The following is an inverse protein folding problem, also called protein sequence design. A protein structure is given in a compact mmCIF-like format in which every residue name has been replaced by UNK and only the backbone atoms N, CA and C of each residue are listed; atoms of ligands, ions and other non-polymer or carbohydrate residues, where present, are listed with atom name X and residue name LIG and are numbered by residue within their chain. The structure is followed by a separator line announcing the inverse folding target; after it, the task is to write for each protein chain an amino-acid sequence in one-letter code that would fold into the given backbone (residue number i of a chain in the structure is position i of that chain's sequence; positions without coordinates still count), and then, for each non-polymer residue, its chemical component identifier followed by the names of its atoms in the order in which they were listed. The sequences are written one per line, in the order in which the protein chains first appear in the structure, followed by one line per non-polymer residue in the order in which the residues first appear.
data_IF_681900136094
#
_entry.id   IF_681900136094
#
_cell.length_a   1.000
_cell.length_b   1.000
_cell.length_c   1.000
_cell.angle_alpha   90.00
_cell.angle_beta   90.00
_cell.angle_gamma   90.00
#
_symmetry.space_group_name_H-M   'P 1'
#
loop_
_entity.id
_entity.type
_entity.pdbx_description
1 polymer ?
#
# COMPACT_ATOMS: atom_id res chain seq x y z
N UNK A 1 -17.42 -43.14 25.81
CA UNK A 1 -17.75 -41.77 24.24
C UNK A 1 -17.84 -40.78 24.44
N UNK A 2 -17.07 -39.99 25.70
CA UNK A 2 -16.97 -38.83 25.65
C UNK A 2 -16.06 -38.01 25.58
N UNK A 3 -15.40 -38.56 26.22
CA UNK A 3 -13.54 -37.82 25.91
C UNK A 3 -13.07 -37.71 24.71
N UNK A 4 -13.54 -38.22 23.55
CA UNK A 4 -13.06 -37.36 22.23
C UNK A 4 -13.44 -36.40 22.03
N UNK A 5 -14.53 -36.23 22.35
CA UNK A 5 -15.30 -34.48 21.82
C UNK A 5 -15.31 -33.60 23.22
N UNK A 6 -14.64 -34.18 23.91
CA UNK A 6 -14.11 -33.22 25.40
C UNK A 6 -12.63 -32.29 24.83
N UNK A 7 -11.85 -33.30 24.06
CA UNK A 7 -10.73 -33.19 23.89
C UNK A 7 -10.35 -31.95 22.78
N UNK A 8 -11.46 -32.23 21.97
CA UNK A 8 -11.93 -31.06 20.86
C UNK A 8 -11.93 -29.81 21.14
N UNK A 9 -12.28 -29.62 22.13
CA UNK A 9 -13.33 -28.81 22.67
C UNK A 9 -12.02 -27.64 23.54
N UNK A 10 -10.91 -28.22 24.33
CA UNK A 10 -10.07 -27.84 24.88
C UNK A 10 -8.87 -28.01 24.31
N UNK A 11 -8.27 -27.20 23.40
CA UNK A 11 -7.19 -27.49 22.79
C UNK A 11 -5.50 -26.13 24.12
N UNK A 12 -5.04 -27.58 24.45
CA UNK A 12 -4.05 -26.91 25.33
C UNK A 12 -2.54 -27.08 24.41
N UNK A 13 -2.68 -27.48 23.51
CA UNK A 13 -1.06 -27.86 22.71
C UNK A 13 -0.40 -26.55 22.49
N UNK A 14 0.69 -26.36 22.62
CA UNK A 14 1.43 -25.13 22.25
C UNK A 14 2.56 -25.78 21.41
N UNK A 15 3.00 -24.83 20.42
CA UNK A 15 3.80 -25.40 19.42
C UNK A 15 4.82 -23.77 19.30
N UNK A 16 5.90 -24.39 19.95
CA UNK A 16 6.90 -22.86 20.30
C UNK A 16 7.90 -23.12 19.01
N UNK A 17 8.39 -22.07 18.52
CA UNK A 17 9.68 -22.17 17.35
C UNK A 17 10.98 -23.12 17.90
N UNK A 18 11.60 -23.28 16.76
CA UNK A 18 12.57 -23.84 17.11
C UNK A 18 13.91 -22.90 17.84
N UNK A 19 14.51 -23.13 18.45
CA UNK A 19 15.85 -22.55 19.36
C UNK A 19 16.62 -21.16 18.29
N UNK A 20 16.47 -22.19 17.20
CA UNK A 20 17.59 -21.39 16.01
C UNK A 20 16.52 -20.47 15.52
N UNK A 21 15.14 -20.59 14.97
CA UNK A 21 14.79 -19.54 14.92
C UNK A 21 14.30 -18.68 15.55
N UNK A 22 14.14 -18.98 16.80
CA UNK A 22 13.38 -17.59 17.73
C UNK A 22 15.21 -17.16 18.27
N UNK A 23 16.18 -17.39 18.25
CA UNK A 23 17.79 -16.64 18.23
C UNK A 23 17.90 -16.18 16.89
N UNK A 24 16.96 -15.86 16.12
CA UNK A 24 16.75 -15.00 14.83
C UNK A 24 16.04 -13.96 14.58
N UNK A 25 14.90 -13.92 15.61
CA UNK A 25 13.52 -13.27 15.66
C UNK A 25 14.08 -11.83 16.54
N UNK A 26 13.79 -10.58 15.45
CA UNK A 26 13.75 -9.54 15.60
C UNK A 26 13.39 -8.56 16.82
N UNK A 27 12.05 -9.01 17.10
CA UNK A 27 11.11 -9.22 18.33
C UNK A 27 11.60 -10.03 19.29
N UNK A 28 11.61 -9.97 21.13
CA UNK A 28 12.06 -11.05 21.58
C UNK A 28 11.32 -10.68 22.98
N UNK A 29 11.34 -11.72 23.85
CA UNK A 29 10.05 -11.80 25.27
C UNK A 29 10.82 -10.68 25.54
N UNK A 30 11.68 -9.98 25.85
CA UNK A 30 12.03 -8.76 27.09
C UNK A 30 11.86 -7.62 26.22
N UNK A 31 11.24 -7.65 25.48
CA UNK A 31 10.46 -6.12 24.50
C UNK A 31 8.96 -5.49 25.29
N UNK A 32 8.68 -7.03 25.34
CA UNK A 32 7.16 -6.83 25.86
C UNK A 32 7.25 -6.28 27.52
N UNK A 33 8.53 -6.56 28.21
CA UNK A 33 8.48 -6.15 29.43
C UNK A 33 9.42 -4.46 29.58
N UNK A 34 10.05 -4.03 28.31
CA UNK A 34 10.63 -2.81 28.29
C UNK A 34 9.17 -1.92 28.01
N UNK A 35 8.29 -2.47 26.90
CA UNK A 35 7.29 -1.54 27.23
C UNK A 35 6.40 -1.39 27.93
N UNK A 36 5.94 -2.52 28.87
CA UNK A 36 5.24 -2.47 29.80
C UNK A 36 5.58 -1.54 31.14
N UNK A 37 7.22 -1.72 31.00
CA UNK A 37 8.01 -0.97 32.23
C UNK A 37 7.66 0.77 31.78
N UNK A 38 7.59 1.24 30.80
CA UNK A 38 7.34 2.89 30.29
C UNK A 38 7.30 2.61 28.78
N UNK A 39 5.84 2.49 28.35
CA UNK A 39 5.19 1.85 27.41
C UNK A 39 5.39 3.66 26.61
N UNK A 40 5.80 4.82 26.88
CA UNK A 40 6.51 5.70 25.95
C UNK A 40 7.13 6.19 25.71
N UNK A 41 9.03 5.62 26.60
CA UNK A 41 9.61 5.47 26.00
C UNK A 41 10.06 4.25 25.00
N UNK A 42 9.54 3.11 25.30
CA UNK A 42 9.67 2.31 24.42
C UNK A 42 8.78 2.46 22.82
N UNK A 43 8.12 3.25 22.78
CA UNK A 43 7.79 3.80 21.28
C UNK A 43 8.42 5.17 20.56
N UNK A 44 8.66 5.93 22.24
CA UNK A 44 9.86 7.03 21.34
C UNK A 44 11.15 6.55 21.00
N UNK A 45 11.74 5.09 21.59
CA UNK A 45 12.64 4.44 20.89
C UNK A 45 12.51 3.94 19.38
N UNK A 46 11.20 3.46 19.66
CA UNK A 46 11.04 2.21 17.94
C UNK A 46 10.83 3.63 17.22
N UNK A 47 10.08 4.82 17.54
CA UNK A 47 9.66 5.84 16.64
C UNK A 47 10.98 6.49 16.29
N UNK A 48 11.92 6.43 16.42
CA UNK A 48 13.45 7.31 16.32
C UNK A 48 14.56 6.50 15.54
N UNK A 49 13.96 5.40 15.24
CA UNK A 49 14.66 4.72 13.76
C UNK A 49 14.07 4.78 12.31
N UNK A 50 12.85 5.57 12.45
CA UNK A 50 12.55 6.54 11.19
C UNK A 50 12.78 7.45 11.08
N UNK A 51 12.98 8.26 9.79
CA UNK A 51 13.39 9.85 9.52
C UNK A 51 12.55 10.59 9.46
N UNK A 52 12.18 11.52 10.21
CA UNK A 52 11.53 12.57 10.84
C UNK A 52 11.87 13.99 10.11
N UNK A 53 11.46 14.55 8.78
CA UNK A 53 11.54 15.80 8.82
C UNK A 53 11.21 16.78 10.08
N UNK A 54 10.57 16.83 10.56
CA UNK A 54 9.96 17.42 12.17
C UNK A 54 9.69 16.49 13.00
N UNK A 55 10.55 16.53 14.18
CA UNK A 55 10.50 15.66 15.28
C UNK A 55 9.48 16.01 16.12
N UNK A 56 8.90 15.05 17.00
CA UNK A 56 7.42 15.40 17.81
C UNK A 56 8.05 16.23 18.96
N UNK A 57 7.01 17.03 19.61
CA UNK A 57 7.60 17.67 20.93
C UNK A 57 6.96 17.15 21.91
N UNK A 58 5.95 15.86 21.24
CA UNK A 58 5.15 15.08 22.65
C UNK A 58 4.79 13.72 22.03
N UNK A 59 4.94 12.48 22.85
CA UNK A 59 5.17 11.59 22.49
C UNK A 59 3.61 11.09 22.61
N UNK A 60 3.01 11.34 23.35
CA UNK A 60 1.42 10.52 22.80
C UNK A 60 0.41 11.88 23.58
N UNK A 61 -0.20 12.42 23.06
CA UNK A 61 -1.52 13.13 23.83
C UNK A 61 -2.70 11.94 24.29
N UNK A 62 -3.17 11.83 25.22
CA UNK A 62 -4.21 11.18 25.67
C UNK A 62 -5.40 11.42 26.27
N UNK A 63 -6.15 11.73 25.19
CA UNK A 63 -7.89 12.53 26.01
C UNK A 63 -8.86 11.22 25.16
N UNK A 64 -8.93 10.10 26.05
CA UNK A 64 -10.00 9.01 25.61
C UNK A 64 -11.72 9.54 25.43
N UNK A 65 -12.25 9.33 24.23
CA UNK A 65 -11.31 8.09 23.31
C UNK A 65 -10.50 8.81 22.30
N UNK A 66 -9.88 9.79 22.53
CA UNK A 66 -8.81 10.27 21.25
C UNK A 66 -7.69 10.25 21.80
N UNK A 67 -6.83 9.83 20.73
CA UNK A 67 -5.02 9.82 21.06
C UNK A 67 -4.09 10.25 20.06
N UNK A 68 -3.53 11.32 20.24
CA UNK A 68 -2.57 12.14 19.42
C UNK A 68 -0.77 10.99 19.67
N UNK A 69 -0.57 10.55 18.94
CA UNK A 69 0.90 10.07 18.75
C UNK A 69 1.88 11.08 18.33
N UNK A 70 2.93 11.35 18.90
CA UNK A 70 4.36 12.02 18.14
C UNK A 70 3.44 12.93 17.95
N UNK A 71 3.10 13.97 18.79
CA UNK A 71 2.29 15.45 17.85
C UNK A 71 3.50 16.42 17.52
N UNK A 72 3.01 17.11 16.38
CA UNK A 72 3.63 17.58 15.65
C UNK A 72 4.99 16.86 14.85
N UNK A 73 5.14 15.65 15.31
CA UNK A 73 5.62 14.65 14.10
C UNK A 73 5.89 14.97 12.82
N UNK A 74 6.19 15.45 11.42
CA UNK A 74 6.77 15.41 10.21
C UNK A 74 7.22 14.34 9.68
N UNK A 75 6.44 12.94 8.89
CA UNK A 75 7.64 11.76 8.45
C UNK A 75 6.75 11.76 6.84
N UNK A 76 7.53 11.28 5.94
CA UNK A 76 7.20 11.10 4.76
C UNK A 76 7.43 9.44 4.52
N UNK A 77 6.10 8.89 4.48
CA UNK A 77 6.50 7.05 4.52
C UNK A 77 6.94 6.64 3.39
N UNK A 78 6.41 6.69 2.04
CA UNK A 78 7.80 6.57 0.91
C UNK A 78 9.25 6.49 1.40
N UNK A 79 9.59 7.73 1.62
CA UNK A 79 10.82 8.33 2.43
C UNK A 79 11.35 7.07 2.72
N UNK A 80 10.77 6.84 3.58
CA UNK A 80 11.28 6.14 4.66
C UNK A 80 11.75 4.90 4.53
N UNK A 81 10.31 4.02 3.17
CA UNK A 81 10.44 2.83 3.01
C UNK A 81 11.73 3.01 1.73
N UNK A 82 11.34 3.61 1.34
CA UNK A 82 12.81 3.69 0.09
C UNK A 82 13.74 4.89 -0.03
N UNK A 83 13.62 5.71 -0.17
CA UNK A 83 14.92 6.51 -0.07
C UNK A 83 16.02 6.61 0.37
N UNK A 84 15.39 6.39 1.85
CA UNK A 84 16.76 6.42 2.84
C UNK A 84 17.51 4.68 2.85
N UNK A 85 16.83 4.09 2.20
CA UNK A 85 17.56 2.38 1.73
C UNK A 85 18.22 2.70 0.79
N UNK A 86 17.94 3.27 -0.03
CA UNK A 86 19.18 3.72 -1.16
C UNK A 86 20.11 4.57 -1.16
N UNK A 87 19.59 5.50 -0.13
CA UNK A 87 20.76 6.46 0.50
C UNK A 87 21.85 5.72 1.14
N UNK A 88 21.41 4.51 1.74
CA UNK A 88 22.19 3.94 2.43
C UNK A 88 22.81 2.52 2.21
N UNK A 89 22.84 3.06 0.94
CA UNK A 89 23.46 1.84 0.12
C UNK A 89 22.55 0.43 -0.19
N UNK A 90 21.92 0.68 0.56
CA UNK A 90 20.87 -0.91 0.12
C UNK A 90 19.93 -0.80 -1.66
N UNK A 91 20.27 0.08 -2.06
CA UNK A 91 19.63 0.23 -3.54
C UNK A 91 19.57 -1.34 -4.50
N UNK A 92 20.36 -1.73 -4.30
CA UNK A 92 20.92 -3.51 -4.90
C UNK A 92 19.96 -4.58 -4.27
N UNK A 93 19.56 -4.48 -3.05
CA UNK A 93 18.32 -5.32 -2.30
C UNK A 93 17.36 -5.38 -2.87
N UNK A 94 16.94 -6.33 -3.09
CA UNK A 94 15.69 -6.89 -3.89
C UNK A 94 14.16 -6.80 -2.61
N UNK A 95 13.34 -5.26 -3.29
CA UNK A 95 12.18 -5.51 -2.63
C UNK A 95 11.28 -6.02 -2.86
N UNK A 96 11.12 -6.30 -3.99
CA UNK A 96 9.90 -7.60 -4.92
C UNK A 96 10.01 -8.59 -5.11
N UNK A 97 9.86 -9.78 -4.80
CA UNK A 97 9.81 -11.26 -6.08
C UNK A 97 8.28 -11.21 -6.54
N UNK A 98 7.97 -10.63 -7.69
CA UNK A 98 6.28 -10.73 -8.29
C UNK A 98 6.50 -12.23 -8.96
N UNK A 99 5.67 -12.73 -8.44
CA UNK A 99 5.20 -14.07 -10.06
C UNK A 99 3.84 -13.86 -10.13
N UNK A 100 3.14 -13.65 -11.14
CA UNK A 100 1.84 -13.71 -11.72
C UNK A 100 1.00 -14.61 -11.89
N UNK A 101 0.00 -14.77 -11.80
CA UNK A 101 -0.71 -16.04 -11.96
C UNK A 101 -0.82 -16.72 -13.28
N UNK A 102 -0.55 -16.58 -14.93
CA UNK A 102 0.62 -17.06 -15.71
C UNK A 102 1.78 -17.44 -15.50
N UNK A 103 2.45 -17.00 -14.47
CA UNK A 103 3.62 -17.30 -14.43
C UNK A 103 4.80 -16.62 -14.38
N UNK A 104 4.59 -15.38 -15.15
CA UNK A 104 5.28 -14.05 -15.40
C UNK A 104 6.19 -13.74 -13.72
N UNK A 105 7.72 -13.39 -14.56
CA UNK A 105 7.74 -12.93 -13.07
C UNK A 105 8.67 -11.61 -13.26
N UNK A 106 8.90 -11.38 -11.72
CA UNK A 106 9.85 -9.74 -11.66
C UNK A 106 10.42 -9.78 -10.64
N UNK A 107 11.65 -9.67 -11.09
CA UNK A 107 12.16 -9.27 -9.63
C UNK A 107 12.77 -8.04 -9.60
N UNK A 108 12.45 -7.05 -8.56
CA UNK A 108 12.60 -5.48 -8.44
C UNK A 108 13.40 -4.99 -7.51
N UNK A 109 14.63 -4.57 -7.66
CA UNK A 109 15.33 -3.65 -5.99
C UNK A 109 14.78 -2.63 -5.93
N UNK A 110 15.33 -2.30 -4.59
CA UNK A 110 14.78 -0.85 -3.80
C UNK A 110 15.35 0.11 -4.89
N UNK A 111 16.32 0.23 -5.33
CA UNK A 111 16.88 1.59 -6.78
C UNK A 111 15.51 1.52 -7.64
N UNK A 112 15.21 0.36 -8.22
CA UNK A 112 14.80 0.12 -9.50
C UNK A 112 13.11 0.79 -8.56
N UNK A 113 12.35 -0.01 -7.39
CA UNK A 113 11.21 0.98 -7.41
C UNK A 113 10.79 2.10 -6.84
N UNK A 114 11.83 2.64 -6.16
CA UNK A 114 12.27 3.99 -5.96
C UNK A 114 11.86 5.18 -7.06
N UNK A 115 12.76 4.24 -8.39
CA UNK A 115 12.32 5.10 -9.68
C UNK A 115 11.06 4.85 -10.05
N UNK A 116 10.34 3.88 -10.46
CA UNK A 116 9.15 3.88 -10.72
C UNK A 116 7.92 4.90 -9.88
N UNK A 117 8.62 4.63 -8.17
CA UNK A 117 8.19 5.68 -7.49
C UNK A 117 7.70 6.98 -7.77
N UNK A 118 8.99 7.37 -7.82
CA UNK A 118 9.28 8.51 -8.25
C UNK A 118 8.35 8.92 -9.99
N UNK A 119 8.54 8.22 -10.74
CA UNK A 119 8.10 8.34 -12.05
C UNK A 119 6.28 8.55 -11.76
N UNK A 120 5.60 7.60 -11.25
CA UNK A 120 4.47 7.66 -10.76
C UNK A 120 3.74 8.74 -9.65
N UNK A 121 4.65 9.49 -8.89
CA UNK A 121 4.43 10.30 -8.42
C UNK A 121 4.40 11.95 -8.97
N UNK A 122 5.46 11.91 -10.24
CA UNK A 122 5.06 12.81 -10.94
C UNK A 122 4.13 12.87 -11.76
N UNK A 123 3.90 11.89 -12.33
CA UNK A 123 2.25 11.58 -12.87
C UNK A 123 1.39 11.95 -12.25
N UNK A 124 1.00 11.45 -10.55
CA UNK A 124 0.10 12.20 -9.91
C UNK A 124 0.02 13.67 -9.56
N UNK A 125 1.00 14.36 -9.56
CA UNK A 125 1.03 15.72 -9.86
C UNK A 125 0.91 16.28 -11.12
N UNK A 126 0.73 15.50 -12.12
CA UNK A 126 0.76 16.42 -13.44
C UNK A 126 -1.29 15.88 -13.59
N UNK A 127 -1.78 15.21 -13.17
CA UNK A 127 -2.99 14.75 -13.22
C UNK A 127 -3.52 16.02 -12.06
N UNK A 128 -3.08 17.18 -11.09
CA UNK A 128 -3.25 17.49 -10.10
C UNK A 128 -3.70 17.29 -8.62
N UNK A 129 -3.02 15.75 -8.30
CA UNK A 129 -2.73 15.54 -7.14
C UNK A 129 -2.24 15.70 -6.34
N UNK A 130 -1.99 15.99 -5.11
CA UNK A 130 -1.27 17.16 -4.06
C UNK A 130 -1.61 16.19 -2.70
N UNK A 131 -1.28 17.02 -1.69
CA UNK A 131 -0.97 16.84 0.18
C UNK A 131 -2.73 16.91 0.42
N UNK A 132 -3.22 16.11 1.14
CA UNK A 132 -4.41 15.56 1.16
C UNK A 132 -5.38 15.31 0.31
N UNK A 133 -5.46 15.02 -0.98
CA UNK A 133 -6.21 14.04 -2.26
C UNK A 133 -6.29 13.02 -1.45
N UNK A 134 -7.20 12.56 -2.29
CA UNK A 134 -7.53 10.95 -2.58
C UNK A 134 -7.76 10.29 -3.47
N UNK A 135 -6.88 8.92 -3.66
CA UNK A 135 -6.90 8.28 -4.75
C UNK A 135 -7.37 6.77 -4.56
N UNK A 136 -8.67 6.58 -5.10
CA UNK A 136 -8.99 5.09 -5.09
C UNK A 136 -7.83 4.09 -6.07
N UNK A 137 -7.77 3.08 -5.77
CA UNK A 137 -6.81 2.11 -6.50
C UNK A 137 -7.44 0.94 -6.29
N UNK A 138 -7.88 0.44 -7.33
CA UNK A 138 -8.81 -0.89 -7.86
C UNK A 138 -8.03 -1.44 -8.76
N UNK A 139 -6.91 -2.59 -8.33
CA UNK A 139 -6.19 -3.37 -9.25
C UNK A 139 -6.12 -4.01 -8.74
N UNK A 140 -5.16 -5.48 -9.30
CA UNK A 140 -4.73 -7.07 -9.14
C UNK A 140 -3.37 -6.50 -8.33
N UNK A 141 -3.13 -7.49 -8.01
CA UNK A 141 -1.88 -7.78 -7.26
C UNK A 141 -0.40 -7.78 -8.04
N UNK A 142 -0.36 -6.76 -8.87
CA UNK A 142 0.51 -6.65 -9.22
C UNK A 142 1.33 -5.38 -8.57
N UNK A 143 3.22 -5.34 -8.96
CA UNK A 143 4.24 -4.27 -8.08
C UNK A 143 3.21 -2.83 -8.67
N UNK A 144 2.40 -2.54 -10.04
CA UNK A 144 2.51 -1.14 -10.36
C UNK A 144 1.23 -0.82 -8.87
N UNK A 145 0.69 -1.41 -8.26
CA UNK A 145 0.10 -1.30 -7.19
C UNK A 145 0.49 -1.08 -5.91
N UNK A 146 1.83 -1.81 -5.67
CA UNK A 146 2.55 -1.27 -4.50
C UNK A 146 3.34 0.36 -4.99
N UNK A 147 3.61 0.70 -5.89
CA UNK A 147 4.19 1.45 -6.45
C UNK A 147 3.16 2.91 -6.83
N UNK A 148 1.53 3.00 -6.73
CA UNK A 148 0.44 3.81 -6.79
C UNK A 148 0.54 3.66 -4.99
N UNK A 149 0.52 3.22 -4.19
CA UNK A 149 0.57 3.07 -3.33
C UNK A 149 1.38 3.85 -2.60
N UNK A 150 3.18 3.53 -2.68
CA UNK A 150 3.83 4.85 -2.18
C UNK A 150 4.06 5.64 -3.58
N UNK A 151 3.98 5.94 -4.33
CA UNK A 151 3.64 7.23 -5.05
C UNK A 151 2.48 8.47 -4.22
N UNK A 152 1.31 7.88 -3.96
CA UNK A 152 0.50 8.63 -3.35
C UNK A 152 0.93 9.13 -1.88
N UNK A 153 1.66 8.24 -1.06
CA UNK A 153 2.01 8.38 0.18
C UNK A 153 3.07 9.62 -0.08
N UNK A 154 4.16 9.16 -1.16
CA UNK A 154 5.28 10.27 -1.50
C UNK A 154 4.56 11.78 -1.72
N UNK A 155 3.51 11.69 -2.45
CA UNK A 155 3.00 13.53 -2.54
C UNK A 155 1.83 14.10 -1.33
N UNK A 156 1.99 13.01 -0.33
CA UNK A 156 1.19 13.41 0.81
C UNK A 156 -0.55 12.83 0.50
N UNK A 157 -0.92 12.31 -0.76
CA UNK A 157 -2.10 11.84 -1.20
C UNK A 157 -2.67 10.51 -0.05
N UNK A 158 -3.72 10.80 0.26
CA UNK A 158 -4.62 9.10 0.92
C UNK A 158 -4.89 8.46 -0.31
N UNK A 159 -4.53 7.05 0.30
CA UNK A 159 -5.11 6.37 -1.01
C UNK A 159 -5.83 5.08 -0.39
N UNK A 160 -7.13 4.94 -1.26
CA UNK A 160 -8.03 3.36 -0.36
C UNK A 160 -7.44 2.64 -1.44
N UNK A 161 -7.65 1.30 -1.20
CA UNK A 161 -7.17 0.51 -1.87
C UNK A 161 -7.91 -0.85 -1.56
N UNK A 162 -8.69 -0.76 -2.90
CA UNK A 162 -10.02 -1.63 -2.98
C UNK A 162 -10.03 -3.14 -3.64
N UNK A 163 -10.61 -3.59 -3.12
CA UNK A 163 -10.41 -5.27 -3.66
C UNK A 163 -10.79 -5.48 -5.13
N UNK A 164 -10.00 -6.17 -6.12
CA UNK A 164 -10.60 -6.60 -7.43
C UNK A 164 -11.91 -6.97 -7.71
N UNK A 165 -12.23 -8.03 -6.32
CA UNK A 165 -12.95 -8.97 -6.82
C UNK A 165 -14.64 -8.21 -6.31
N UNK A 166 -14.75 -6.77 -5.79
CA UNK A 166 -15.89 -5.87 -5.26
C UNK A 166 -16.41 -5.67 -6.78
N UNK A 167 -17.97 -5.36 -6.42
CA UNK A 167 -18.50 -5.16 -7.18
C UNK A 167 -18.39 -3.62 -7.75
N UNK A 168 -19.30 -2.94 -8.76
CA UNK A 168 -19.44 -1.94 -9.39
C UNK A 168 -19.89 -0.64 -8.41
N UNK A 169 -21.45 -1.03 -7.71
CA UNK A 169 -21.66 -0.27 -6.44
C UNK A 169 -20.82 -0.50 -5.35
N UNK A 170 -20.13 -0.99 -4.66
CA UNK A 170 -19.28 -1.44 -4.06
C UNK A 170 -17.80 -0.50 -3.82
N UNK A 171 -17.20 -0.37 -5.26
CA UNK A 171 -16.57 1.12 -5.91
C UNK A 171 -16.96 2.08 -5.63
N UNK A 172 -18.06 2.12 -6.36
CA UNK A 172 -18.75 3.89 -6.18
C UNK A 172 -18.76 4.43 -4.81
N UNK A 173 -19.28 3.40 -4.02
CA UNK A 173 -19.81 3.84 -2.78
C UNK A 173 -18.60 4.45 -2.09
N UNK A 174 -17.13 3.57 -2.28
CA UNK A 174 -15.45 3.86 -1.88
C UNK A 174 -15.52 4.87 -2.01
N UNK A 175 -15.23 5.08 -3.58
CA UNK A 175 -14.86 6.31 -4.35
C UNK A 175 -15.47 7.60 -3.75
N UNK A 176 -16.70 7.81 -3.31
CA UNK A 176 -17.68 8.46 -2.88
C UNK A 176 -17.64 8.74 -1.62
N UNK A 177 -17.25 7.72 -0.80
CA UNK A 177 -16.95 8.20 1.06
C UNK A 177 -15.65 8.97 0.76
N UNK A 178 -14.59 8.65 -0.02
CA UNK A 178 -13.68 9.27 0.25
C UNK A 178 -13.09 11.05 -0.76
N UNK A 179 -14.65 11.21 -0.97
CA UNK A 179 -14.09 11.99 -2.06
C UNK A 179 -13.21 11.92 -3.33
N UNK A 180 -12.75 10.46 -3.75
CA UNK A 180 -11.71 10.46 -4.45
C UNK A 180 -11.57 11.24 -5.53
N UNK A 181 -10.48 11.53 -6.41
CA UNK A 181 -9.74 12.80 -7.82
C UNK A 181 -9.78 11.88 -8.66
N UNK A 182 -9.02 10.87 -8.23
CA UNK A 182 -8.48 9.84 -9.27
C UNK A 182 -8.84 8.29 -8.85
N UNK A 183 -8.78 7.07 -10.02
CA UNK A 183 -9.11 5.95 -10.31
C UNK A 183 -7.64 5.80 -10.56
N UNK A 184 -6.83 4.93 -10.29
CA UNK A 184 -5.76 3.97 -10.83
C UNK A 184 -6.69 2.44 -10.81
N UNK A 185 -6.26 1.44 -11.82
CA UNK A 185 -7.29 0.59 -12.20
C UNK A 185 -5.90 -0.28 -13.38
N UNK A 186 -6.53 -1.76 -13.98
CA UNK A 186 -6.05 -2.14 -14.81
C UNK A 186 -7.43 -2.94 -15.78
N UNK A 187 -6.29 -2.91 -17.07
CA UNK A 187 -7.57 -3.82 -17.89
C UNK A 187 -7.79 -4.39 -17.34
N UNK A 188 -7.44 -5.54 -16.45
CA UNK A 188 -7.81 -6.99 -15.78
C UNK A 188 -6.82 -7.79 -14.72
N UNK A 189 -7.32 -8.69 -14.47
CA UNK A 189 -6.71 -9.39 -13.94
C UNK A 189 -6.57 -10.80 -14.11
N UNK A 190 -5.71 -12.11 -13.80
CA UNK A 190 -5.48 -13.02 -13.69
C UNK A 190 -6.63 -13.86 -12.37
N UNK A 191 -7.38 -14.71 -12.41
CA UNK A 191 -8.07 -15.26 -11.34
C UNK A 191 -8.13 -16.99 -11.86
N UNK A 192 -7.95 -17.82 -11.36
CA UNK A 192 -8.10 -19.48 -11.85
C UNK A 192 -7.89 -19.59 -13.26
N UNK A 193 -6.94 -19.10 -13.89
CA UNK A 193 -6.47 -19.73 -14.85
C UNK A 193 -6.90 -18.68 -15.80
N UNK A 194 -7.78 -17.82 -15.96
CA UNK A 194 -8.46 -16.89 -16.71
C UNK A 194 -8.50 -15.52 -16.61
N UNK A 195 -8.84 -14.89 -17.62
CA UNK A 195 -8.46 -13.44 -17.42
C UNK A 195 -9.72 -12.70 -17.53
N UNK A 196 -9.85 -12.00 -16.57
CA UNK A 196 -10.99 -11.23 -15.81
C UNK A 196 -11.16 -9.60 -15.72
N UNK A 197 -12.09 -9.30 -15.93
CA UNK A 197 -12.03 -7.40 -16.34
C UNK A 197 -12.41 -6.56 -15.39
N UNK A 198 -11.52 -5.37 -15.46
CA UNK A 198 -11.37 -4.47 -13.92
C UNK A 198 -11.70 -3.11 -14.76
N UNK A 199 -11.48 -2.31 -15.89
CA UNK A 199 -11.74 -1.52 -16.45
C UNK A 199 -13.37 -1.39 -16.30
N UNK A 200 -13.80 -2.48 -17.29
CA UNK A 200 -15.24 -1.97 -17.10
C UNK A 200 -16.38 -1.96 -15.73
N UNK A 201 -15.84 -2.66 -14.81
CA UNK A 201 -16.24 -2.22 -13.36
C UNK A 201 -15.90 -0.86 -12.81
N UNK A 202 -14.71 -0.61 -13.96
CA UNK A 202 -15.01 1.13 -12.99
C UNK A 202 -15.40 1.92 -13.47
N UNK A 203 -15.84 1.17 -15.04
CA UNK A 203 -16.75 2.42 -15.93
C UNK A 203 -18.15 2.25 -15.79
N UNK A 204 -18.72 1.38 -15.04
CA UNK A 204 -19.99 1.32 -14.36
C UNK A 204 -20.11 1.66 -13.32
N UNK A 205 -18.75 1.72 -12.02
CA UNK A 205 -18.86 2.52 -11.18
C UNK A 205 -18.75 4.05 -11.27
N UNK A 206 -18.32 4.81 -12.38
CA UNK A 206 -17.94 5.84 -12.83
C UNK A 206 -19.10 6.77 -13.19
N UNK A 207 -20.13 5.81 -13.76
CA UNK A 207 -21.35 6.43 -14.09
C UNK A 207 -22.28 7.38 -12.95
N UNK A 208 -21.75 6.83 -11.73
CA UNK A 208 -22.48 7.53 -10.41
C UNK A 208 -21.88 9.05 -10.42
N UNK A 209 -22.35 10.06 -9.66
CA UNK A 209 -21.75 10.76 -8.92
C UNK A 209 -20.87 10.98 -8.56
N UNK A 210 -19.52 11.58 -9.10
CA UNK A 210 -18.22 11.50 -8.48
C UNK A 210 -16.93 12.74 -8.35
N UNK A 211 -16.42 12.90 -8.11
CA UNK A 211 -15.52 13.83 -8.07
C UNK A 211 -14.10 13.50 -9.24
N UNK A 212 -13.91 12.10 -9.52
CA UNK A 212 -12.97 11.90 -10.87
C UNK A 212 -12.87 12.63 -11.46
N UNK A 213 -11.77 12.95 -11.90
CA UNK A 213 -11.63 13.62 -13.24
C UNK A 213 -10.97 12.63 -13.70
N UNK A 214 -9.91 11.68 -13.77
CA UNK A 214 -8.91 11.08 -14.86
C UNK A 214 -9.04 9.43 -13.76
N UNK A 215 -8.78 8.25 -15.22
CA UNK A 215 -8.60 6.86 -14.60
C UNK A 215 -7.46 6.94 -15.30
N UNK A 216 -6.57 6.49 -14.46
CA UNK A 216 -4.96 5.56 -14.73
C UNK A 216 -4.78 3.86 -14.66
N UNK A 217 -5.15 3.64 -15.99
CA UNK A 217 -5.04 2.24 -16.77
C UNK A 217 -3.78 1.60 -16.84
N UNK A 218 -3.47 0.22 -16.25
CA UNK A 218 -2.41 -0.65 -16.67
C UNK A 218 -2.65 -1.53 -17.18
N UNK A 219 -1.83 -1.47 -18.30
CA UNK A 219 -2.38 -2.70 -19.19
C UNK A 219 -1.73 -4.05 -18.68
N UNK A 220 -2.32 -4.85 -18.13
CA UNK A 220 -2.34 -6.33 -17.70
C UNK A 220 -2.33 -7.21 -18.31
N UNK A 221 -3.44 -7.16 -18.90
CA UNK A 221 -4.00 -8.76 -19.83
C UNK A 221 -4.09 -8.53 -21.05
N UNK A 222 -4.16 -7.12 -21.37
CA UNK A 222 -4.03 -7.02 -23.07
C UNK A 222 -5.58 -7.26 -23.62
N UNK A 223 -6.43 -7.43 -22.28
CA UNK A 223 -7.79 -7.17 -23.17
C UNK A 223 -7.97 -5.61 -24.06
N UNK A 224 -8.96 -6.14 -25.11
CA UNK A 224 -9.10 -4.72 -25.14
C UNK A 224 -10.70 -4.21 -24.48
N UNK A 225 -10.25 -2.87 -24.32
CA UNK A 225 -11.49 -2.15 -22.82
C UNK A 225 -11.42 -0.59 -24.07
N UNK A 226 -12.47 -0.34 -23.41
CA UNK A 226 -12.81 0.88 -23.76
C UNK A 226 -12.29 2.40 -22.57
N UNK A 227 -11.60 3.21 -23.71
CA UNK A 227 -11.30 4.14 -23.19
C UNK A 227 -11.66 5.79 -23.79
N UNK A 228 -12.20 5.74 -22.12
CA UNK A 228 -12.92 7.39 -22.80
C UNK A 228 -11.88 8.66 -22.46
N UNK A 229 -12.32 9.66 -22.39
CA UNK A 229 -12.05 11.39 -22.40
C UNK A 229 -11.30 11.44 -21.23
N UNK A 230 -10.96 10.78 -19.82
CA UNK A 230 -10.70 10.97 -18.37
C UNK A 230 -9.53 9.60 -18.61
N UNK A 231 -9.94 8.54 -19.56
CA UNK A 231 -8.58 7.55 -19.33
C UNK A 231 -7.54 7.81 -20.11
N UNK A 232 -6.28 7.09 -19.04
CA UNK A 232 -5.24 7.41 -19.52
C UNK A 232 -4.38 6.62 -19.10
N UNK A 233 -3.65 5.75 -20.04
CA UNK A 233 -2.53 4.58 -20.17
C UNK A 233 -1.61 4.96 -19.05
N UNK A 234 -1.64 3.84 -18.16
CA UNK A 234 -0.66 4.26 -17.15
C UNK A 234 1.41 4.00 -18.12
N UNK A 235 1.46 3.70 -19.22
CA UNK A 235 2.63 3.18 -20.01
C UNK A 235 2.56 5.34 -20.98
N UNK A 236 1.76 5.21 -20.87
CA UNK A 236 1.54 6.57 -21.89
C UNK A 236 1.69 8.39 -21.03
N UNK A 237 1.61 7.86 -19.54
CA UNK A 237 2.13 8.98 -18.40
C UNK A 237 2.82 8.63 -17.79
N UNK A 238 2.87 7.79 -17.36
CA UNK A 238 3.87 7.35 -16.21
C UNK A 238 5.65 6.82 -16.52
N UNK A 239 5.36 5.92 -17.70
CA UNK A 239 6.93 5.71 -18.26
C UNK A 239 7.60 7.04 -18.86
N UNK A 240 6.73 8.21 -18.89
CA UNK A 240 7.66 9.49 -19.97
C UNK A 240 7.71 10.11 -18.40
N UNK A 241 7.49 10.31 -17.56
CA UNK A 241 7.60 10.75 -16.32
C UNK A 241 9.20 10.67 -15.78
N UNK A 242 9.92 12.00 -15.57
CA UNK A 242 11.19 11.77 -14.91
C UNK A 242 11.27 11.27 -13.37
N UNK A 243 12.43 10.54 -13.42
CA UNK A 243 13.04 10.20 -12.13
C UNK A 243 12.85 10.46 -11.22
N UNK A 244 13.68 12.23 -11.28
CA UNK A 244 14.30 13.01 -10.21
C UNK A 244 12.65 13.24 -9.40
#
# INVERSE_FOLDING_TARGET
MNDSLSNLLSENRTFPPSPEFAAQANAKAPMYDEAELDRLAFWEKQASVLHWHQKWTQVLDWQPPFAKWFVGGKLNASYNALDRHVLEGRGDRVAFLFEGEPGDTRKITYAELLKEVKKAANALGSLGIKDGDRVAIYMPMIPEAAIAMLACARVGAAHSVVFGGFSADSLLARIQDADAKLVITADGGFLKGSAFGLKAIVDEALKGETNVANVLVVKRTGQEVSMGARDIWWSDLVDKQSAE
#
